data_IF_204143697518
#
_entry.id   IF_204143697518
#
_cell.length_a   1.000
_cell.length_b   1.000
_cell.length_c   1.000
_cell.angle_alpha   90.00
_cell.angle_beta   90.00
_cell.angle_gamma   90.00
#
_symmetry.space_group_name_H-M   'P 1'
#
loop_
_entity.id
_entity.type
_entity.pdbx_description
1 polymer ?
#
# COMPACT_ATOMS: atom_id res chain seq x y z
N UNK A 1 -9.33 13.02 -6.87
CA UNK A 1 -8.15 13.58 -7.68
C UNK A 1 -7.13 12.57 -8.02
N UNK A 2 -6.58 12.58 -9.47
CA UNK A 2 -6.28 11.18 -9.61
C UNK A 2 -5.17 11.83 -9.35
N UNK A 3 -3.84 10.60 -8.61
CA UNK A 3 -2.42 10.67 -8.77
C UNK A 3 -1.78 10.65 -9.74
N UNK A 4 -1.66 9.39 -10.47
CA UNK A 4 -1.52 8.79 -11.59
C UNK A 4 -1.97 8.20 -12.38
N UNK A 5 -1.74 8.02 -13.73
CA UNK A 5 -2.80 7.30 -14.94
C UNK A 5 -4.01 6.57 -14.25
N UNK A 6 -3.37 5.64 -13.26
CA UNK A 6 -4.12 4.30 -12.89
C UNK A 6 -4.44 4.62 -11.03
N UNK A 7 -4.14 5.61 -10.53
CA UNK A 7 -4.38 5.72 -8.91
C UNK A 7 -5.08 6.83 -8.61
N UNK A 8 -5.40 7.06 -7.71
CA UNK A 8 -6.07 8.04 -7.15
C UNK A 8 -6.25 8.27 -6.07
N UNK A 9 -6.45 9.70 -5.27
CA UNK A 9 -6.02 9.83 -3.80
C UNK A 9 -7.36 8.94 -2.96
N UNK A 10 -8.30 9.03 -3.23
CA UNK A 10 -9.54 8.19 -3.02
C UNK A 10 -9.01 6.37 -2.27
N UNK A 11 -8.12 6.15 -3.44
CA UNK A 11 -7.68 4.47 -3.40
C UNK A 11 -6.91 4.32 -2.39
N UNK A 12 -5.81 5.68 -2.16
CA UNK A 12 -4.36 5.62 -1.27
C UNK A 12 -4.99 6.58 0.22
N UNK A 13 -5.91 6.88 0.48
CA UNK A 13 -6.61 7.17 1.65
C UNK A 13 -7.82 6.73 2.19
N UNK A 14 -7.93 5.66 1.40
CA UNK A 14 -9.32 4.66 1.78
C UNK A 14 -8.97 3.78 3.04
N UNK A 15 -9.87 3.25 3.55
CA UNK A 15 -9.92 2.67 5.40
C UNK A 15 -11.24 1.78 5.42
N UNK A 16 -10.90 1.08 6.10
CA UNK A 16 -12.16 0.46 6.96
C UNK A 16 -12.57 1.01 8.13
N UNK A 17 -11.80 2.21 8.38
CA UNK A 17 -12.35 2.99 9.86
C UNK A 17 -12.30 4.63 9.07
N UNK A 18 -13.28 4.68 8.18
CA UNK A 18 -13.50 6.44 7.90
C UNK A 18 -13.36 7.27 8.67
N UNK A 19 -13.79 7.16 10.14
CA UNK A 19 -14.07 8.19 10.75
C UNK A 19 -13.03 8.60 11.72
N UNK A 20 -12.03 7.54 11.75
CA UNK A 20 -10.59 8.31 12.13
C UNK A 20 -9.70 8.90 11.39
N UNK A 21 -9.78 8.55 9.76
CA UNK A 21 -8.61 9.43 8.92
C UNK A 21 -9.32 10.01 8.83
N UNK A 22 -8.13 11.34 9.16
CA UNK A 22 -8.19 12.59 8.95
C UNK A 22 -7.91 13.26 7.32
N UNK A 23 -8.31 14.35 7.00
CA UNK A 23 -7.19 14.57 5.67
C UNK A 23 -6.24 15.06 5.09
N UNK A 24 -5.57 14.10 4.40
CA UNK A 24 -4.32 14.44 4.60
C UNK A 24 -4.18 16.22 4.18
N UNK A 25 -2.64 16.06 4.51
CA UNK A 25 -1.98 17.94 4.42
C UNK A 25 -1.97 17.73 2.83
N UNK A 26 -1.28 18.96 2.53
CA UNK A 26 -0.66 19.07 0.68
C UNK A 26 0.52 18.38 0.62
N UNK A 27 1.23 18.38 2.15
CA UNK A 27 2.87 17.45 1.84
C UNK A 27 2.33 16.03 1.59
N UNK A 28 1.71 15.76 2.94
CA UNK A 28 1.50 14.38 2.36
C UNK A 28 0.79 13.67 0.69
N UNK A 29 -0.15 14.64 0.32
CA UNK A 29 -0.75 14.45 -1.17
C UNK A 29 0.06 14.19 -1.95
N UNK A 30 1.14 15.56 -1.99
CA UNK A 30 2.79 15.36 -2.64
C UNK A 30 3.69 13.74 -2.56
N UNK A 31 3.56 13.85 -1.63
CA UNK A 31 4.18 12.29 -1.46
C UNK A 31 3.55 11.00 -1.69
N UNK A 32 2.08 11.13 -1.65
CA UNK A 32 1.33 10.37 -2.50
C UNK A 32 1.57 10.54 -3.57
N UNK A 33 1.41 11.16 -4.25
CA UNK A 33 1.75 11.81 -5.71
C UNK A 33 3.04 11.27 -6.37
N UNK A 34 3.79 11.54 -5.55
CA UNK A 34 5.71 10.46 -5.74
C UNK A 34 5.52 9.18 -5.85
N UNK A 35 4.61 8.64 -4.60
CA UNK A 35 4.54 7.52 -4.55
C UNK A 35 3.95 6.68 -5.86
N UNK A 36 2.78 7.42 -5.84
CA UNK A 36 1.86 6.74 -7.18
C UNK A 36 2.41 6.74 -8.63
N UNK A 37 3.30 8.28 -9.27
CA UNK A 37 4.12 8.07 -10.00
C UNK A 37 5.70 7.89 -10.13
N UNK A 38 6.40 7.58 -9.17
CA UNK A 38 7.61 6.65 -9.44
C UNK A 38 7.62 5.00 -9.06
N UNK A 39 6.88 4.49 -8.35
CA UNK A 39 6.37 3.38 -7.41
C UNK A 39 5.20 2.79 -7.80
N UNK A 40 4.19 3.02 -7.85
CA UNK A 40 2.84 1.94 -8.04
C UNK A 40 2.93 1.83 -9.76
N UNK A 41 2.31 2.98 -10.30
CA UNK A 41 2.29 3.61 -11.77
C UNK A 41 3.50 2.40 -12.37
N UNK A 42 4.53 2.76 -12.48
CA UNK A 42 5.53 1.76 -12.97
C UNK A 42 5.44 0.20 -12.85
N UNK A 43 4.84 -0.58 -11.75
CA UNK A 43 4.29 -1.43 -11.27
C UNK A 43 3.59 -1.67 -12.07
N UNK A 44 1.58 -1.21 -12.07
CA UNK A 44 1.05 -1.16 -12.86
C UNK A 44 1.24 -1.64 -14.03
N UNK A 45 1.95 -0.77 -14.90
CA UNK A 45 2.63 -1.25 -16.39
C UNK A 45 2.93 -2.09 -16.48
N UNK A 46 4.18 -2.34 -15.90
CA UNK A 46 4.35 -3.86 -15.92
C UNK A 46 3.97 -4.82 -15.79
N UNK A 47 3.35 -5.06 -14.66
CA UNK A 47 2.05 -6.20 -14.10
C UNK A 47 1.07 -6.30 -15.85
N UNK A 48 0.53 -4.64 -16.20
CA UNK A 48 -0.23 -4.68 -16.93
C UNK A 48 -1.63 -5.38 -16.53
N UNK A 49 -2.16 -5.23 -15.23
CA UNK A 49 -3.59 -5.72 -15.06
C UNK A 49 -3.89 -4.77 -13.49
N UNK A 50 -4.84 -4.35 -13.60
CA UNK A 50 -5.19 -3.38 -11.56
C UNK A 50 -4.24 -4.10 -11.03
N UNK A 51 -3.56 -3.02 -10.26
CA UNK A 51 -3.28 -3.45 -8.75
C UNK A 51 -4.22 -2.40 -7.89
N UNK A 52 -4.28 -3.37 -6.91
CA UNK A 52 -5.27 -2.65 -5.43
C UNK A 52 -4.67 -2.73 -4.57
N UNK A 53 -4.66 -1.59 -3.89
CA UNK A 53 -4.40 -0.36 -2.52
C UNK A 53 -4.76 -1.67 -1.77
N UNK A 54 -4.72 -2.06 -0.28
CA UNK A 54 -5.62 -2.03 0.83
C UNK A 54 -5.46 -1.01 1.72
N UNK A 55 -4.05 -0.76 1.79
CA UNK A 55 -3.46 0.92 2.88
C UNK A 55 -2.55 1.67 2.16
N UNK A 56 -3.07 2.89 1.94
CA UNK A 56 -1.82 3.90 1.64
C UNK A 56 -1.63 4.71 3.28
N UNK A 57 -1.95 5.87 3.07
CA UNK A 57 -1.85 6.92 3.76
C UNK A 57 -2.55 7.00 5.26
N UNK A 58 -2.45 6.86 6.17
CA UNK A 58 -2.93 6.74 7.24
C UNK A 58 -2.34 8.02 8.26
N UNK A 59 -3.53 8.59 8.84
CA UNK A 59 -3.43 9.65 9.75
C UNK A 59 -3.03 9.31 11.50
N UNK A 60 -3.16 10.41 11.98
CA UNK A 60 -2.41 9.50 13.81
C UNK A 60 -3.24 9.32 14.06
N UNK A 61 -4.36 9.54 14.25
CA UNK A 61 -5.60 9.14 14.74
C UNK A 61 -5.90 7.18 14.28
N UNK A 62 -5.82 7.25 13.18
CA UNK A 62 -5.89 5.87 12.57
C UNK A 62 -5.27 5.12 12.65
N UNK A 63 -3.77 5.50 12.93
CA UNK A 63 -2.48 5.01 12.88
C UNK A 63 -2.33 4.14 14.39
N UNK A 64 -3.03 5.49 15.61
CA UNK A 64 -2.89 4.74 16.90
C UNK A 64 -3.62 3.94 17.45
N UNK A 65 -5.41 3.48 16.19
CA UNK A 65 -6.35 2.38 16.67
C UNK A 65 -6.02 1.51 16.18
N UNK A 66 -4.77 1.31 14.47
CA UNK A 66 -4.56 0.04 14.41
C UNK A 66 -3.24 -0.25 14.64
N UNK A 67 -2.59 0.38 15.63
CA UNK A 67 -1.41 -0.04 16.80
C UNK A 67 -0.60 -0.22 15.78
N UNK A 68 -0.01 1.28 14.98
CA UNK A 68 1.08 1.26 14.10
C UNK A 68 1.81 2.39 14.93
N UNK A 69 3.04 2.07 14.07
CA UNK A 69 4.48 2.38 14.87
C UNK A 69 4.29 3.93 14.56
N UNK A 70 4.35 4.69 15.47
CA UNK A 70 4.21 6.55 15.55
C UNK A 70 5.49 6.44 14.25
N UNK A 71 5.46 7.89 14.26
CA UNK A 71 5.82 8.28 12.70
C UNK A 71 6.40 7.60 11.83
N UNK A 72 5.64 6.46 11.00
CA UNK A 72 5.67 5.67 10.05
C UNK A 72 5.81 6.13 8.62
N UNK A 73 5.96 5.58 7.66
CA UNK A 73 6.08 6.04 6.17
C UNK A 73 4.80 6.15 6.04
N UNK A 74 3.58 5.33 6.47
CA UNK A 74 2.28 5.32 5.81
C UNK A 74 1.45 6.35 6.35
N UNK A 75 2.00 7.47 7.72
CA UNK A 75 1.69 8.64 8.34
C UNK A 75 2.17 10.13 7.41
N UNK A 76 3.27 9.57 6.42
CA UNK A 76 3.89 10.64 5.58
C UNK A 76 3.20 10.59 4.12
N UNK A 77 2.87 9.46 4.05
CA UNK A 77 2.43 9.25 2.64
C UNK A 77 3.32 8.56 1.74
N UNK A 78 4.35 7.97 2.26
CA UNK A 78 5.67 7.94 1.10
C UNK A 78 4.88 5.89 1.21
N UNK A 79 4.24 5.24 2.14
CA UNK A 79 4.22 3.84 1.89
C UNK A 79 3.03 3.27 1.29
N UNK A 80 2.73 1.98 0.93
CA UNK A 80 1.75 1.30 0.56
C UNK A 80 1.43 -0.22 0.48
N UNK A 81 0.20 -0.78 1.30
CA UNK A 81 0.39 -2.14 1.15
C UNK A 81 -0.92 -2.40 0.24
N UNK A 82 0.16 -3.11 -1.21
CA UNK A 82 -0.60 -4.11 -2.54
C UNK A 82 -1.35 -5.22 -1.49
N UNK A 83 -2.79 -5.11 -1.92
CA UNK A 83 -3.51 -6.25 -2.29
C UNK A 83 -2.63 -7.72 -3.00
N UNK A 84 -2.64 -9.02 -2.47
CA UNK A 84 -2.39 -10.09 -3.02
C UNK A 84 -3.43 -11.36 -3.29
N UNK A 85 -3.82 -11.92 -3.95
CA UNK A 85 -4.55 -12.80 -4.07
C UNK A 85 -3.90 -13.91 -3.61
N UNK A 86 -2.81 -14.23 -4.14
CA UNK A 86 -2.04 -15.52 -3.48
C UNK A 86 -0.51 -15.00 -3.58
N UNK A 87 0.44 -16.56 -2.79
CA UNK A 87 2.03 -15.87 -2.70
C UNK A 87 2.48 -15.75 -3.66
N UNK A 88 2.60 -16.60 -4.81
CA UNK A 88 2.94 -16.52 -6.04
C UNK A 88 2.93 -14.85 -6.90
N UNK A 89 1.77 -14.61 -6.82
CA UNK A 89 1.70 -13.24 -7.24
C UNK A 89 2.07 -11.97 -6.22
N UNK A 90 2.48 -12.65 -4.90
CA UNK A 90 2.82 -11.66 -4.17
C UNK A 90 4.47 -11.26 -4.55
N UNK A 91 4.92 -12.51 -5.19
CA UNK A 91 6.38 -13.05 -5.17
C UNK A 91 6.27 -11.85 -6.42
N UNK A 92 5.60 -11.67 -7.62
CA UNK A 92 5.89 -11.35 -9.05
C UNK A 92 6.05 -9.44 -8.31
N UNK A 93 4.89 -9.10 -7.49
CA UNK A 93 5.30 -8.28 -7.19
C UNK A 93 6.45 -7.04 -6.53
N UNK A 94 6.83 -8.15 -5.53
CA UNK A 94 8.29 -8.09 -4.72
C UNK A 94 9.66 -7.96 -5.54
N UNK A 95 9.51 -8.94 -6.63
CA UNK A 95 10.68 -8.75 -7.82
C UNK A 95 10.66 -7.80 -8.46
N UNK A 96 9.61 -7.00 -8.74
CA UNK A 96 9.79 -6.22 -9.64
C UNK A 96 10.03 -4.38 -8.92
N UNK A 97 9.25 -4.58 -7.65
CA UNK A 97 9.63 -3.86 -6.71
C UNK A 97 10.70 -3.62 -6.06
N UNK A 98 11.32 -4.79 -6.05
CA UNK A 98 13.04 -4.98 -5.67
C UNK A 98 14.37 -4.26 -6.72
N UNK A 99 13.42 -3.62 -7.61
CA UNK A 99 14.37 -3.20 -9.10
C UNK A 99 14.08 -2.26 -9.28
N UNK A 100 13.39 -1.57 -8.53
CA UNK A 100 12.81 0.19 -8.74
C UNK A 100 13.84 0.73 -8.06
N UNK A 101 14.47 1.55 -8.21
CA UNK A 101 15.40 2.79 -7.55
C UNK A 101 15.05 3.25 -6.34
N UNK A 102 13.58 3.87 -6.48
CA UNK A 102 13.01 5.16 -5.89
C UNK A 102 12.17 3.98 -4.37
N UNK A 103 12.27 2.48 -4.65
CA UNK A 103 11.48 1.93 -3.28
C UNK A 103 12.42 1.87 -2.10
N UNK A 104 12.76 2.45 -0.98
CA UNK A 104 13.77 2.36 -0.40
C UNK A 104 13.61 1.24 0.43
N UNK A 105 12.34 0.39 0.49
CA UNK A 105 11.97 -1.13 1.47
C UNK A 105 10.69 -1.75 0.59
N UNK A 106 11.03 -2.89 0.60
CA UNK A 106 9.78 -3.83 0.27
C UNK A 106 9.72 -5.41 1.25
N UNK A 107 8.56 -5.69 1.38
CA UNK A 107 8.42 -7.06 1.86
C UNK A 107 6.78 -7.66 1.77
N UNK A 108 6.91 -9.30 1.80
CA UNK A 108 5.73 -9.79 1.48
C UNK A 108 5.13 -9.91 3.54
N UNK A 109 4.38 -9.51 3.03
CA UNK A 109 3.67 -9.92 4.17
C UNK A 109 2.17 -10.81 4.61
N UNK A 110 1.99 -11.79 5.76
CA UNK A 110 1.29 -13.01 5.67
C UNK A 110 0.77 -12.73 6.96
N UNK A 111 -0.88 -12.94 7.03
CA UNK A 111 -1.41 -12.85 8.51
C UNK A 111 -1.61 -14.71 8.32
N UNK A 112 -1.39 -15.12 9.38
CA UNK A 112 -1.49 -16.82 9.50
C UNK A 112 -2.78 -16.89 10.10
N UNK A 113 -3.88 -17.32 9.67
CA UNK A 113 -5.11 -17.36 9.95
C UNK A 113 -5.25 -18.50 11.16
N UNK A 114 -6.31 -17.88 12.39
CA UNK A 114 -6.49 -18.09 13.70
C UNK A 114 -7.09 -19.61 13.46
N UNK A 115 -7.69 -20.05 12.45
CA UNK A 115 -8.27 -21.82 12.11
C UNK A 115 -7.66 -22.14 10.37
N UNK A 116 -7.92 -22.99 10.12
CA UNK A 116 -7.39 -23.60 9.33
C UNK A 116 -8.61 -22.94 7.79
N UNK A 117 -7.47 -21.89 6.71
CA UNK A 117 -8.29 -21.48 6.36
C UNK A 117 -9.21 -22.06 5.10
N UNK A 118 -10.52 -21.41 4.95
CA UNK A 118 -12.11 -22.08 4.23
C UNK A 118 -11.34 -21.95 2.86
N UNK A 119 -10.43 -21.43 2.30
CA UNK A 119 -9.93 -21.50 1.09
C UNK A 119 -8.54 -20.88 1.13
N UNK A 120 -7.75 -21.76 0.60
CA UNK A 120 -6.51 -21.73 0.48
C UNK A 120 -5.71 -20.97 0.40
N UNK A 121 -5.03 -20.65 1.16
CA UNK A 121 -3.56 -19.91 1.28
C UNK A 121 -3.93 -18.75 2.23
N UNK A 122 -3.01 -18.43 2.93
CA UNK A 122 -3.78 -17.47 3.97
C UNK A 122 -4.00 -15.83 3.35
N UNK A 123 -3.87 -15.09 4.39
CA UNK A 123 -3.72 -13.50 3.41
C UNK A 123 -2.46 -13.26 3.10
N UNK A 124 -2.38 -12.24 2.53
CA UNK A 124 -0.66 -11.94 2.19
C UNK A 124 -0.89 -10.57 1.12
N UNK A 125 -0.07 -9.88 1.33
CA UNK A 125 0.04 -8.52 0.94
C UNK A 125 1.61 -8.15 0.55
N UNK A 126 1.59 -6.78 -0.76
CA UNK A 126 3.20 -6.48 -0.62
C UNK A 126 3.24 -5.43 0.17
N UNK A 127 3.60 -4.93 1.68
CA UNK A 127 4.52 -3.71 1.95
C UNK A 127 5.16 -2.67 1.01
N UNK A 128 5.18 -1.50 0.17
CA UNK A 128 6.28 -0.83 -0.06
C UNK A 128 6.62 0.20 0.59
N UNK A 129 7.56 0.98 0.17
CA UNK A 129 8.19 2.06 0.94
C UNK A 129 9.10 3.17 0.12
N UNK A 130 8.66 4.23 -0.16
CA UNK A 130 9.61 5.17 -0.81
C UNK A 130 10.56 5.84 -0.56
#
# INVERSE_FOLDING_TARGET
MRLSKNFTLAELTATSHPRLQDTPTLAVVQNLQKLCVLVLQPLRDTIGAPVYINSGYRSKRLNARVGGVPNSRPLQGRAADIHCDNLDYAKVIFDILRQNPNVSYTYIGRASPPAPPLQGGGICWVHVQM
#
